data_IF_208375727253
#
_entry.id   IF_208375727253
#
_cell.length_a   1.000
_cell.length_b   1.000
_cell.length_c   1.000
_cell.angle_alpha   90.00
_cell.angle_beta   90.00
_cell.angle_gamma   90.00
#
_symmetry.space_group_name_H-M   'P 1'
#
loop_
_entity.id
_entity.type
_entity.pdbx_description
1 polymer ?
#
# COMPACT_ATOMS: atom_id res chain seq x y z
N UNK A 1 46.81 -56.70 11.12
CA UNK A 1 48.63 -56.05 11.32
C UNK A 1 48.85 -56.19 12.83
N UNK A 2 50.35 -56.37 13.29
CA UNK A 2 50.60 -56.41 14.48
C UNK A 2 52.08 -55.41 14.19
N UNK A 3 52.34 -54.67 15.06
CA UNK A 3 54.16 -54.60 15.18
C UNK A 3 54.62 -55.33 15.27
N UNK A 4 56.49 -55.69 14.64
CA UNK A 4 57.26 -56.97 14.85
C UNK A 4 57.54 -56.42 16.42
N UNK A 5 57.85 -57.18 17.36
CA UNK A 5 58.51 -57.13 18.50
C UNK A 5 59.55 -57.73 18.70
N UNK A 6 60.89 -57.59 17.89
CA UNK A 6 62.32 -58.09 17.82
C UNK A 6 62.73 -58.43 19.37
N UNK A 7 62.04 -57.76 20.25
CA UNK A 7 62.70 -57.95 21.48
C UNK A 7 63.27 -59.53 21.91
N UNK A 8 64.46 -59.98 22.17
CA UNK A 8 64.54 -60.97 22.30
C UNK A 8 64.16 -61.93 23.82
N UNK A 9 63.78 -62.76 23.82
CA UNK A 9 63.26 -63.35 25.05
C UNK A 9 63.86 -64.31 25.34
N UNK A 10 64.74 -64.36 26.70
CA UNK A 10 66.00 -64.94 26.91
C UNK A 10 65.40 -66.00 27.94
N UNK A 11 65.39 -67.36 27.58
CA UNK A 11 64.98 -68.21 28.37
C UNK A 11 66.49 -69.34 27.83
N UNK A 12 66.81 -70.45 29.70
CA UNK A 12 67.51 -71.32 29.59
C UNK A 12 66.87 -73.04 30.05
N UNK A 13 67.75 -73.91 29.22
CA UNK A 13 66.62 -75.04 29.35
C UNK A 13 67.94 -75.97 30.49
N UNK A 14 67.65 -76.30 31.59
CA UNK A 14 68.96 -76.65 31.98
C UNK A 14 68.51 -78.98 32.09
N UNK A 15 69.79 -79.18 32.64
CA UNK A 15 70.03 -80.77 32.13
C UNK A 15 69.54 -81.39 33.43
N UNK A 16 68.49 -82.45 32.84
CA UNK A 16 67.42 -82.90 33.64
C UNK A 16 66.09 -82.62 33.67
N UNK A 17 65.85 -81.29 33.15
CA UNK A 17 64.50 -80.97 33.23
C UNK A 17 63.59 -81.58 31.49
N UNK A 18 61.95 -82.13 32.07
CA UNK A 18 61.52 -82.35 31.35
C UNK A 18 60.53 -81.57 31.59
N UNK A 19 60.29 -80.56 31.51
CA UNK A 19 58.82 -79.47 31.40
C UNK A 19 58.87 -78.82 30.39
N UNK A 20 57.68 -78.51 29.78
CA UNK A 20 57.68 -77.45 28.66
C UNK A 20 57.48 -76.28 28.50
N UNK A 21 58.71 -75.52 28.53
CA UNK A 21 58.45 -73.53 28.58
C UNK A 21 58.05 -73.41 28.00
N UNK A 22 56.49 -72.87 28.24
CA UNK A 22 56.11 -71.63 28.00
C UNK A 22 56.08 -70.64 27.93
N UNK A 23 56.71 -69.47 26.44
CA UNK A 23 56.82 -68.28 26.50
C UNK A 23 55.43 -68.08 25.44
N UNK A 24 55.41 -66.62 26.15
CA UNK A 24 54.39 -65.69 26.03
C UNK A 24 54.47 -64.51 25.40
N UNK A 25 54.49 -64.21 24.04
CA UNK A 25 55.10 -62.70 23.08
C UNK A 25 54.21 -62.18 23.31
N UNK A 26 53.61 -60.98 23.49
CA UNK A 26 52.34 -59.85 23.06
C UNK A 26 52.87 -58.56 21.87
N UNK A 27 52.43 -58.92 20.85
CA UNK A 27 51.97 -57.62 19.64
C UNK A 27 51.21 -56.99 20.26
N UNK A 28 52.10 -55.69 19.95
CA UNK A 28 51.14 -54.07 19.70
C UNK A 28 50.18 -54.34 18.10
N UNK A 29 49.12 -53.84 18.00
CA UNK A 29 48.20 -54.07 17.05
C UNK A 29 49.21 -52.30 16.00
N UNK A 30 48.79 -53.05 14.60
CA UNK A 30 48.90 -51.70 14.01
C UNK A 30 47.84 -50.93 13.94
N UNK A 31 47.53 -49.32 14.32
CA UNK A 31 46.49 -49.31 14.27
C UNK A 31 46.59 -47.72 13.08
N UNK A 32 45.59 -47.08 12.73
CA UNK A 32 45.43 -46.01 11.81
C UNK A 32 44.41 -44.63 12.40
N UNK A 33 44.96 -43.91 11.94
CA UNK A 33 43.82 -42.27 12.32
C UNK A 33 43.10 -42.00 11.27
N UNK A 34 42.16 -41.26 11.37
CA UNK A 34 41.78 -40.41 10.85
C UNK A 34 41.41 -39.03 10.85
N UNK A 35 42.49 -38.33 10.57
CA UNK A 35 42.26 -36.60 10.84
C UNK A 35 41.53 -36.08 9.98
N UNK A 36 40.33 -35.63 10.43
CA UNK A 36 39.05 -34.85 9.71
C UNK A 36 39.67 -33.42 9.80
N UNK A 37 39.79 -32.84 8.27
CA UNK A 37 39.78 -31.36 8.26
C UNK A 37 39.12 -30.61 7.78
N UNK A 38 38.06 -29.57 8.82
CA UNK A 38 36.83 -29.25 8.32
C UNK A 38 36.93 -27.68 7.95
N UNK A 39 36.24 -27.09 6.65
CA UNK A 39 36.49 -25.86 5.75
C UNK A 39 35.62 -25.47 5.50
N UNK A 40 35.50 -23.88 5.33
CA UNK A 40 34.73 -23.66 4.39
C UNK A 40 34.66 -23.78 2.68
N UNK A 41 33.81 -24.22 2.23
CA UNK A 41 33.74 -24.22 0.61
C UNK A 41 34.51 -23.32 -0.41
N UNK A 42 34.10 -22.10 0.13
CA UNK A 42 34.47 -21.15 -0.71
C UNK A 42 35.88 -20.38 -0.98
N UNK A 43 36.30 -20.97 0.85
CA UNK A 43 37.57 -20.39 1.23
C UNK A 43 38.11 -21.37 2.48
N UNK A 44 38.70 -22.27 1.86
CA UNK A 44 39.25 -23.46 2.48
C UNK A 44 40.58 -23.35 3.61
N UNK A 45 41.21 -22.16 2.91
CA UNK A 45 42.50 -21.85 4.42
C UNK A 45 40.79 -21.40 5.52
N UNK A 46 39.80 -21.25 5.44
CA UNK A 46 38.96 -21.01 6.87
C UNK A 46 38.77 -22.28 7.10
N UNK A 47 39.29 -22.39 8.24
CA UNK A 47 38.97 -23.60 9.45
C UNK A 47 37.93 -23.30 10.14
N UNK A 48 37.36 -24.65 10.44
CA UNK A 48 35.26 -24.85 10.69
C UNK A 48 35.67 -25.66 12.23
N UNK A 49 35.23 -24.90 13.45
CA UNK A 49 35.52 -25.52 14.60
C UNK A 49 33.97 -26.28 14.98
N UNK A 50 34.06 -26.83 15.70
CA UNK A 50 32.23 -27.46 16.18
C UNK A 50 31.55 -28.20 15.28
N UNK A 51 31.98 -28.14 14.44
CA UNK A 51 31.26 -29.65 13.22
C UNK A 51 31.17 -31.25 14.25
N UNK A 52 30.13 -31.60 14.23
CA UNK A 52 30.22 -32.95 15.36
C UNK A 52 30.02 -34.21 14.40
N UNK A 53 30.74 -35.10 13.95
CA UNK A 53 31.20 -36.05 13.00
C UNK A 53 30.81 -37.31 14.09
N UNK A 54 30.19 -38.63 13.12
CA UNK A 54 30.34 -40.01 13.27
C UNK A 54 30.77 -41.00 12.63
N UNK A 55 31.70 -42.03 13.02
CA UNK A 55 32.31 -43.01 12.04
C UNK A 55 31.56 -44.11 12.57
N UNK A 56 31.15 -45.06 11.10
CA UNK A 56 30.80 -46.24 11.35
C UNK A 56 31.47 -46.89 9.84
N UNK A 57 31.37 -48.24 10.56
CA UNK A 57 31.66 -49.22 9.99
C UNK A 57 30.85 -49.64 8.86
N UNK A 58 31.31 -50.28 7.80
CA UNK A 58 30.11 -50.90 6.54
C UNK A 58 28.74 -51.38 6.87
N UNK A 59 28.66 -51.91 8.03
CA UNK A 59 27.16 -52.38 9.05
C UNK A 59 26.55 -51.49 9.81
N UNK A 60 26.83 -50.22 9.49
CA UNK A 60 26.08 -49.27 10.31
C UNK A 60 26.45 -49.25 11.76
N UNK A 61 27.56 -50.08 12.34
CA UNK A 61 27.96 -49.79 13.81
C UNK A 61 28.61 -48.55 14.12
N UNK A 62 28.21 -47.63 15.37
CA UNK A 62 28.74 -46.01 15.12
C UNK A 62 30.18 -46.87 15.96
N UNK A 63 31.21 -46.84 15.47
CA UNK A 63 32.41 -46.65 15.72
C UNK A 63 32.94 -45.35 17.10
N UNK A 64 33.06 -44.45 16.03
CA UNK A 64 33.24 -43.58 17.08
C UNK A 64 32.75 -41.76 16.48
N UNK A 65 32.59 -41.05 17.59
CA UNK A 65 32.00 -39.48 17.47
C UNK A 65 32.71 -38.60 18.00
N UNK A 66 33.01 -37.24 17.31
CA UNK A 66 33.65 -36.43 17.89
C UNK A 66 33.62 -34.74 17.31
N UNK A 67 34.03 -33.84 17.68
CA UNK A 67 33.66 -32.47 17.36
C UNK A 67 34.80 -31.63 16.71
N UNK A 68 35.00 -30.87 16.05
CA UNK A 68 36.03 -30.31 15.03
C UNK A 68 36.51 -29.17 16.34
N UNK A 69 38.02 -29.07 16.50
CA UNK A 69 38.17 -28.31 17.54
C UNK A 69 38.37 -26.57 16.94
N UNK A 70 39.01 -25.80 17.44
CA UNK A 70 39.48 -24.11 17.11
C UNK A 70 39.75 -24.09 15.78
N UNK A 71 41.04 -25.29 15.49
CA UNK A 71 41.44 -25.05 14.29
C UNK A 71 40.85 -26.16 12.85
N UNK A 72 39.41 -26.43 13.13
CA UNK A 72 38.77 -27.14 12.71
C UNK A 72 38.88 -28.40 12.27
N UNK A 73 40.00 -29.21 13.34
CA UNK A 73 40.23 -30.45 12.98
C UNK A 73 39.88 -32.04 14.08
N UNK A 74 39.65 -32.89 13.40
CA UNK A 74 39.02 -33.97 14.43
C UNK A 74 39.73 -35.03 14.60
N UNK A 75 40.40 -35.99 15.37
CA UNK A 75 41.15 -37.01 15.02
C UNK A 75 40.40 -38.18 15.53
N UNK A 76 40.55 -39.61 14.70
CA UNK A 76 39.61 -40.82 15.11
C UNK A 76 41.19 -41.56 15.23
N UNK A 77 41.16 -42.32 16.43
CA UNK A 77 42.30 -43.47 16.74
C UNK A 77 42.05 -44.62 16.76
N UNK A 78 43.02 -45.43 16.54
CA UNK A 78 42.81 -47.20 17.08
C UNK A 78 41.56 -47.50 16.24
N UNK A 79 41.68 -47.52 14.52
CA UNK A 79 40.81 -48.06 13.64
C UNK A 79 42.03 -49.12 12.49
N UNK A 80 40.94 -49.98 12.54
CA UNK A 80 42.18 -51.20 11.86
C UNK A 80 42.44 -51.07 10.49
N UNK A 81 43.59 -51.47 10.03
CA UNK A 81 44.34 -51.42 8.90
C UNK A 81 43.53 -51.97 7.95
N UNK A 82 42.70 -52.88 7.83
CA UNK A 82 41.65 -53.61 7.30
C UNK A 82 40.20 -53.00 7.30
N UNK A 83 40.33 -52.78 7.81
CA UNK A 83 38.43 -51.90 7.93
C UNK A 83 37.93 -50.49 7.65
N UNK A 84 36.87 -51.27 6.54
CA UNK A 84 36.29 -50.19 5.82
C UNK A 84 35.41 -49.03 6.73
N UNK A 85 34.92 -47.93 6.64
CA UNK A 85 34.58 -46.88 7.33
C UNK A 85 33.54 -45.74 6.34
N UNK A 86 32.05 -45.37 6.83
CA UNK A 86 31.94 -43.92 6.25
C UNK A 86 31.99 -43.04 7.74
N UNK A 87 32.35 -41.84 7.17
CA UNK A 87 31.86 -40.64 8.14
C UNK A 87 30.59 -39.82 7.39
N UNK A 88 30.67 -39.49 8.71
CA UNK A 88 29.37 -38.30 8.73
C UNK A 88 28.90 -36.91 9.43
N UNK A 89 28.81 -35.92 9.04
CA UNK A 89 28.42 -35.09 9.37
C UNK A 89 27.14 -35.13 10.37
N UNK A 90 27.31 -35.08 11.37
CA UNK A 90 25.80 -34.70 12.12
C UNK A 90 25.44 -33.52 12.63
N UNK A 91 26.40 -32.92 13.09
CA UNK A 91 25.83 -31.03 13.46
C UNK A 91 26.74 -30.82 12.78
N UNK A 92 26.25 -29.16 11.65
CA UNK A 92 26.94 -28.64 10.97
C UNK A 92 27.72 -27.30 11.63
N UNK A 93 29.04 -26.65 11.47
CA UNK A 93 29.45 -25.33 12.29
C UNK A 93 28.31 -24.59 12.09
N UNK A 94 28.48 -23.47 13.81
CA UNK A 94 27.34 -22.55 13.38
C UNK A 94 27.65 -21.57 12.16
N UNK A 95 26.70 -21.33 11.42
CA UNK A 95 25.93 -20.93 10.55
C UNK A 95 26.80 -21.10 9.10
N UNK A 96 26.53 -22.95 9.24
CA UNK A 96 26.84 -23.23 7.85
C UNK A 96 25.72 -24.54 7.53
N UNK A 97 25.58 -25.09 6.34
CA UNK A 97 24.68 -26.07 5.82
C UNK A 97 25.43 -26.94 6.24
N UNK A 98 24.14 -28.48 6.98
CA UNK A 98 24.83 -29.61 7.19
C UNK A 98 25.12 -30.45 5.97
N UNK A 99 26.24 -31.18 6.02
CA UNK A 99 26.46 -32.25 4.98
C UNK A 99 26.26 -33.28 4.97
N UNK A 100 25.43 -34.06 4.91
CA UNK A 100 24.75 -35.28 5.59
C UNK A 100 25.47 -36.49 4.93
N UNK A 101 26.18 -36.13 3.98
CA UNK A 101 27.09 -37.09 2.94
C UNK A 101 27.28 -37.87 3.91
N UNK A 102 27.59 -39.68 3.43
CA UNK A 102 28.41 -41.20 3.78
C UNK A 102 29.61 -40.48 2.86
N UNK A 103 30.26 -40.00 3.54
CA UNK A 103 32.06 -40.43 2.91
C UNK A 103 32.95 -41.24 3.42
N UNK A 104 33.23 -42.58 2.01
CA UNK A 104 33.82 -43.63 2.40
C UNK A 104 35.12 -43.40 2.91
N UNK A 105 35.66 -44.02 3.56
CA UNK A 105 37.16 -43.98 4.47
C UNK A 105 37.59 -45.37 4.33
N UNK A 106 38.84 -45.38 3.56
CA UNK A 106 39.28 -46.23 3.73
C UNK A 106 41.07 -46.35 3.46
N UNK A 107 41.80 -47.27 4.12
CA UNK A 107 43.67 -46.89 4.27
C UNK A 107 43.95 -47.90 3.33
N UNK A 108 43.64 -48.41 2.62
CA UNK A 108 44.12 -49.28 1.36
C UNK A 108 45.11 -50.65 1.75
N UNK A 109 45.18 -51.13 3.03
CA UNK A 109 45.97 -51.82 3.48
C UNK A 109 47.02 -51.00 4.67
N UNK A 110 47.08 -49.76 4.38
CA UNK A 110 48.24 -49.36 5.41
C UNK A 110 47.91 -49.28 6.92
N UNK A 111 49.38 -49.10 7.08
CA UNK A 111 49.56 -49.54 8.63
C UNK A 111 50.32 -47.93 9.04
N UNK A 112 49.75 -47.78 10.55
CA UNK A 112 50.70 -46.65 11.05
C UNK A 112 50.46 -45.52 10.82
N UNK A 113 49.29 -45.56 9.92
CA UNK A 113 48.95 -44.29 8.85
C UNK A 113 48.14 -43.29 9.21
N UNK A 114 48.34 -42.42 8.90
CA UNK A 114 46.85 -41.47 9.21
C UNK A 114 46.75 -40.68 8.19
N UNK A 115 45.28 -40.95 7.82
CA UNK A 115 44.01 -40.14 6.75
C UNK A 115 43.96 -38.81 7.14
N UNK A 116 44.21 -37.59 6.25
CA UNK A 116 43.76 -36.26 6.43
C UNK A 116 42.18 -36.71 5.25
N UNK A 117 41.38 -36.78 5.57
CA UNK A 117 39.98 -36.09 4.96
C UNK A 117 39.50 -35.04 5.25
N UNK A 118 39.59 -33.89 4.41
CA UNK A 118 38.89 -32.82 4.22
C UNK A 118 37.45 -32.56 3.48
N UNK A 119 36.41 -32.38 4.62
CA UNK A 119 35.05 -31.98 4.51
C UNK A 119 34.56 -30.42 4.35
N UNK A 120 33.78 -29.93 3.14
CA UNK A 120 33.98 -28.71 3.23
C UNK A 120 32.23 -28.83 3.27
N UNK A 121 31.73 -27.37 4.11
CA UNK A 121 30.51 -27.03 4.38
C UNK A 121 30.13 -25.49 3.48
N UNK A 122 29.29 -25.22 3.33
CA UNK A 122 28.27 -23.98 2.14
C UNK A 122 28.24 -23.71 3.57
N UNK A 123 28.63 -22.14 3.45
CA UNK A 123 28.49 -20.94 4.45
C UNK A 123 26.68 -20.73 4.21
N UNK A 124 25.90 -20.76 5.33
CA UNK A 124 24.33 -20.54 5.48
C UNK A 124 23.91 -19.09 5.20
N UNK A 125 23.33 -19.00 3.83
CA UNK A 125 22.27 -17.31 3.73
C UNK A 125 21.55 -16.86 4.74
N UNK A 126 21.85 -16.19 5.81
CA UNK A 126 20.46 -15.77 6.21
C UNK A 126 20.02 -14.65 5.35
N UNK A 127 18.53 -14.67 5.89
CA UNK A 127 18.03 -13.91 5.23
C UNK A 127 17.27 -13.21 5.82
N UNK A 128 16.54 -11.88 5.36
CA UNK A 128 15.38 -11.01 6.12
C UNK A 128 14.14 -11.13 4.81
N UNK A 129 13.49 -10.26 4.95
CA UNK A 129 12.29 -9.59 4.06
C UNK A 129 12.13 -8.35 4.26
N UNK A 130 11.71 -8.06 2.91
CA UNK A 130 11.55 -6.75 2.78
C UNK A 130 9.66 -6.24 2.97
N UNK A 131 8.80 -5.76 3.69
CA UNK A 131 7.43 -5.59 3.60
C UNK A 131 7.23 -3.90 2.52
N UNK A 132 6.83 -3.84 1.82
CA UNK A 132 6.14 -2.71 1.45
C UNK A 132 4.65 -2.32 1.89
N UNK A 133 4.49 -1.23 1.67
CA UNK A 133 3.03 -0.55 2.58
C UNK A 133 2.65 0.06 1.35
N UNK A 134 1.92 0.26 0.63
CA UNK A 134 1.41 1.52 -0.49
C UNK A 134 0.22 1.88 0.11
N UNK A 135 0.89 3.37 0.78
CA UNK A 135 -0.69 4.13 0.72
C UNK A 135 -1.08 5.60 -0.02
N UNK A 136 -2.39 6.03 -0.14
CA UNK A 136 -2.52 7.57 -0.35
C UNK A 136 -1.84 8.92 0.41
N UNK A 137 -1.11 9.44 0.28
CA UNK A 137 -0.24 10.45 0.93
C UNK A 137 -0.69 11.32 1.68
N UNK A 138 -2.22 11.96 1.18
CA UNK A 138 -2.66 12.69 1.84
C UNK A 138 -3.74 11.76 3.30
N UNK A 139 -4.37 11.00 2.39
CA UNK A 139 -5.44 10.25 3.18
C UNK A 139 -4.92 8.90 4.27
N UNK A 140 -3.45 8.52 3.90
CA UNK A 140 -2.72 7.37 4.35
C UNK A 140 -3.46 6.15 3.76
N UNK A 141 -4.51 6.19 4.10
CA UNK A 141 -5.87 4.87 2.96
C UNK A 141 -5.08 4.00 2.49
N UNK A 142 -4.54 2.94 2.40
CA UNK A 142 -4.15 1.59 1.64
C UNK A 142 -4.49 1.96 0.46
N UNK A 143 -3.28 1.32 -0.35
CA UNK A 143 -3.67 1.23 -1.89
C UNK A 143 -3.18 0.02 -2.35
N UNK A 144 -3.56 -0.85 -3.36
CA UNK A 144 -3.67 -1.92 -4.10
C UNK A 144 -3.41 -1.65 -5.80
N UNK A 145 -2.64 -2.90 -5.91
CA UNK A 145 -2.65 -3.09 -7.65
C UNK A 145 -1.51 -2.12 -7.76
N UNK A 146 -1.01 -1.53 -7.11
CA UNK A 146 0.97 -1.30 -7.68
C UNK A 146 1.91 -2.49 -7.70
N UNK A 147 2.42 -2.29 -8.49
CA UNK A 147 3.69 -3.29 -8.95
C UNK A 147 4.80 -2.10 -8.80
N UNK A 148 5.98 -3.09 -8.25
CA UNK A 148 7.37 -2.87 -7.75
C UNK A 148 8.36 -3.73 -8.30
N UNK A 149 9.40 -3.53 -8.97
CA UNK A 149 10.61 -3.99 -9.42
C UNK A 149 11.36 -3.94 -7.92
N UNK A 150 12.16 -4.80 -7.58
CA UNK A 150 13.03 -4.95 -6.73
C UNK A 150 14.69 -5.07 -7.02
N UNK A 151 15.91 -4.71 -6.64
CA UNK A 151 17.20 -4.95 -7.43
C UNK A 151 18.09 -5.25 -6.22
N UNK A 152 18.38 -6.30 -6.29
CA UNK A 152 19.80 -6.73 -5.01
C UNK A 152 21.08 -5.56 -5.89
N UNK A 153 21.43 -4.78 -5.19
CA UNK A 153 22.88 -4.03 -5.25
C UNK A 153 24.01 -4.85 -6.07
N UNK A 154 24.59 -6.03 -4.98
CA UNK A 154 25.15 -6.73 -5.13
C UNK A 154 25.50 -7.62 -6.19
N UNK A 155 24.63 -8.21 -6.27
CA UNK A 155 24.34 -9.68 -7.24
C UNK A 155 23.71 -9.03 -8.84
N UNK A 156 22.79 -7.88 -8.58
CA UNK A 156 22.02 -7.02 -9.67
C UNK A 156 20.79 -8.08 -10.03
N UNK A 157 20.61 -8.71 -8.84
CA UNK A 157 19.16 -9.94 -8.95
C UNK A 157 17.88 -8.99 -9.19
N UNK A 158 17.08 -9.17 -9.94
CA UNK A 158 15.51 -8.67 -9.88
C UNK A 158 14.37 -9.36 -9.63
N UNK A 159 13.28 -8.66 -9.42
CA UNK A 159 12.37 -9.32 -9.33
C UNK A 159 11.19 -8.14 -9.21
N UNK A 160 10.03 -8.89 -9.42
CA UNK A 160 8.48 -7.85 -9.88
C UNK A 160 7.69 -8.81 -8.39
N UNK A 161 7.01 -7.40 -7.67
CA UNK A 161 5.64 -8.07 -6.92
C UNK A 161 4.81 -6.72 -7.05
N UNK A 162 3.78 -7.45 -7.01
CA UNK A 162 1.87 -6.54 -6.70
C UNK A 162 1.48 -6.51 -5.65
N UNK A 163 1.11 -5.50 -4.95
CA UNK A 163 0.45 -4.73 -3.75
C UNK A 163 -0.41 -5.50 -3.67
N UNK A 164 -0.65 -6.28 -2.16
CA UNK A 164 -2.24 -6.68 -2.60
C UNK A 164 -3.77 -5.61 -2.21
N UNK A 165 -4.69 -6.24 -1.67
CA UNK A 165 -6.11 -5.50 -1.39
C UNK A 165 -6.22 -4.82 -0.14
N UNK A 166 -4.65 -5.67 0.50
CA UNK A 166 -4.65 -4.80 2.40
C UNK A 166 -3.45 -3.88 2.14
N UNK A 167 -3.02 -3.71 0.96
CA UNK A 167 -2.32 -2.57 0.50
C UNK A 167 -0.61 -2.78 0.83
N UNK A 168 -0.58 -3.63 0.91
CA UNK A 168 0.73 -4.84 1.52
C UNK A 168 1.51 -5.93 0.12
N UNK A 169 2.26 -5.74 0.31
CA UNK A 169 3.16 -7.23 -0.66
C UNK A 169 4.84 -7.13 0.40
N UNK A 170 4.92 -8.49 0.38
CA UNK A 170 6.28 -8.62 1.33
C UNK A 170 6.77 -9.26 0.21
N UNK A 171 8.88 -9.07 -0.15
CA UNK A 171 9.72 -9.92 -0.82
C UNK A 171 10.51 -10.70 0.17
N UNK A 172 9.97 -12.01 -0.04
CA UNK A 172 10.83 -12.98 1.14
C UNK A 172 12.32 -13.35 0.79
N UNK A 173 13.06 -13.77 1.27
CA UNK A 173 14.01 -15.01 1.46
C UNK A 173 15.44 -14.24 0.79
N UNK A 174 15.17 -12.77 1.06
CA UNK A 174 16.54 -11.90 0.59
C UNK A 174 17.51 -11.55 1.51
N UNK A 175 18.86 -11.93 1.34
CA UNK A 175 20.12 -11.73 1.66
C UNK A 175 20.58 -10.77 2.40
N UNK A 176 20.88 -10.89 3.69
CA UNK A 176 21.69 -10.22 4.83
C UNK A 176 22.41 -9.36 4.06
N UNK A 177 23.28 -8.13 4.83
CA UNK A 177 23.86 -7.85 4.90
C UNK A 177 24.54 -6.76 2.75
N UNK A 178 23.04 -6.94 2.52
CA UNK A 178 22.80 -5.65 1.16
C UNK A 178 21.95 -4.98 1.31
N UNK A 179 21.63 -3.94 -0.04
CA UNK A 179 20.96 -3.21 -0.47
C UNK A 179 20.22 -3.47 -1.08
N UNK A 180 18.92 -2.97 -1.50
CA UNK A 180 17.85 -3.52 -2.30
C UNK A 180 17.05 -1.92 -2.79
N UNK A 181 17.19 -2.05 -4.00
CA UNK A 181 16.55 -0.66 -4.78
C UNK A 181 14.80 -1.34 -5.14
N UNK A 182 14.16 -0.47 -4.56
CA UNK A 182 12.75 -0.99 -4.93
C UNK A 182 11.89 0.60 -5.72
N UNK A 183 11.41 0.30 -6.86
CA UNK A 183 10.72 1.26 -7.90
C UNK A 183 9.70 0.67 -8.16
N UNK A 184 8.81 1.67 -8.12
CA UNK A 184 7.53 1.41 -8.48
C UNK A 184 7.13 1.46 -9.87
N UNK A 185 6.75 0.31 -10.88
CA UNK A 185 7.12 0.12 -11.95
C UNK A 185 5.51 0.89 -12.89
N UNK A 186 4.25 0.24 -11.78
CA UNK A 186 3.23 0.42 -12.15
C UNK A 186 2.10 1.14 -10.73
N UNK A 187 1.64 2.02 -11.09
CA UNK A 187 0.89 3.37 -10.04
C UNK A 187 -0.34 2.57 -9.68
N UNK A 188 -1.12 2.70 -8.52
CA UNK A 188 -2.79 2.26 -8.34
C UNK A 188 -3.02 3.02 -9.10
N UNK A 189 -4.40 2.81 -9.62
CA UNK A 189 -5.47 3.15 -10.60
C UNK A 189 -5.79 4.40 -9.66
N UNK A 190 -5.67 5.97 -10.68
CA UNK A 190 -5.91 6.86 -10.33
C UNK A 190 -4.71 7.77 -9.55
N UNK A 191 -3.71 7.20 -9.40
CA UNK A 191 -2.56 7.36 -8.87
C UNK A 191 -1.14 8.25 -9.88
N UNK A 192 -0.75 8.95 -9.23
CA UNK A 192 0.56 9.17 -10.04
C UNK A 192 1.78 8.25 -9.95
N UNK A 193 2.60 7.68 -11.18
CA UNK A 193 3.78 6.89 -10.27
C UNK A 193 4.58 7.37 -9.70
N UNK A 194 4.90 6.95 -8.59
CA UNK A 194 6.25 7.53 -7.16
C UNK A 194 7.47 7.19 -8.61
N UNK A 195 8.33 8.18 -8.88
CA UNK A 195 9.23 7.82 -9.93
C UNK A 195 10.93 7.63 -8.81
N UNK A 196 10.74 7.56 -7.48
CA UNK A 196 11.65 7.81 -6.69
C UNK A 196 12.12 5.97 -6.20
N UNK A 197 13.42 5.91 -6.33
CA UNK A 197 14.15 4.33 -6.03
C UNK A 197 14.42 4.59 -4.57
N UNK A 198 13.82 3.76 -4.15
CA UNK A 198 13.38 3.45 -2.31
C UNK A 198 15.00 2.32 -2.00
N UNK A 199 15.49 2.95 -1.40
CA UNK A 199 17.00 1.78 -0.87
C UNK A 199 16.91 1.15 0.26
N UNK A 200 16.78 -0.24 0.37
CA UNK A 200 16.59 -0.47 2.04
C UNK A 200 17.95 -1.50 2.07
N UNK A 201 18.32 -1.51 2.99
CA UNK A 201 19.38 -2.20 3.24
C UNK A 201 19.14 -3.41 4.59
N UNK A 202 19.52 -4.42 4.36
CA UNK A 202 19.11 -5.62 5.39
C UNK A 202 20.40 -6.08 5.76
N UNK A 203 20.68 -5.41 7.20
CA UNK A 203 21.84 -6.06 8.07
C UNK A 203 21.97 -7.39 8.53
N UNK A 204 22.91 -8.07 9.15
CA UNK A 204 22.27 -8.86 10.03
C UNK A 204 21.81 -9.49 11.13
N UNK A 205 21.31 -8.18 11.59
CA UNK A 205 20.25 -7.80 12.38
C UNK A 205 19.08 -7.77 12.01
N UNK A 206 18.84 -7.87 10.72
CA UNK A 206 17.91 -8.20 10.27
C UNK A 206 16.91 -9.99 9.60
N UNK A 207 18.03 -10.46 9.76
CA UNK A 207 17.37 -12.30 9.77
C UNK A 207 16.68 -12.49 10.13
N UNK A 208 15.57 -13.21 9.56
CA UNK A 208 14.22 -14.00 9.83
C UNK A 208 13.45 -12.61 10.47
N UNK A 209 13.46 -11.45 9.86
CA UNK A 209 12.66 -10.39 10.48
C UNK A 209 12.91 -10.00 9.06
N UNK A 210 11.37 -8.99 9.19
CA UNK A 210 10.62 -8.25 8.09
C UNK A 210 10.68 -6.55 8.17
N UNK A 211 11.27 -5.90 7.71
CA UNK A 211 11.86 -4.67 7.39
C UNK A 211 10.68 -3.68 6.38
N UNK A 212 9.90 -2.98 6.94
CA UNK A 212 8.32 -2.64 6.56
C UNK A 212 9.42 -0.84 6.05
N UNK A 213 9.04 -0.93 4.10
CA UNK A 213 9.25 0.30 3.93
C UNK A 213 7.59 1.25 3.43
N UNK A 214 7.40 2.12 3.88
CA UNK A 214 6.00 2.72 3.33
C UNK A 214 6.49 3.75 2.01
N UNK A 215 5.93 3.26 1.24
CA UNK A 215 5.30 3.83 -0.16
C UNK A 215 3.99 4.65 -0.52
N UNK A 216 4.58 6.41 -0.61
CA UNK A 216 2.97 6.70 -0.55
C UNK A 216 3.15 7.44 -2.06
N UNK A 217 1.49 7.59 -2.71
CA UNK A 217 1.06 7.98 -4.25
C UNK A 217 0.32 9.57 -3.53
N UNK A 218 0.39 10.15 -5.11
CA UNK A 218 -0.20 11.25 -4.87
C UNK A 218 -1.26 10.83 -5.91
N UNK A 219 -2.59 10.91 -5.68
CA UNK A 219 -3.79 11.26 -6.28
C UNK A 219 -4.14 11.75 -7.38
N UNK A 220 -4.27 11.59 -8.73
CA UNK A 220 -4.13 12.07 -9.95
C UNK A 220 -5.62 13.29 -9.23
N UNK A 221 -5.34 14.21 -10.43
CA UNK A 221 -6.39 15.61 -9.87
C UNK A 221 -7.56 15.98 -11.05
N UNK A 222 -8.50 16.32 -10.54
CA UNK A 222 -9.62 16.60 -11.86
C UNK A 222 -10.21 18.13 -10.55
N UNK A 223 -11.10 18.23 -11.50
CA UNK A 223 -12.03 20.10 -10.82
C UNK A 223 -13.70 19.44 -10.66
N UNK A 224 -14.39 20.26 -10.11
CA UNK A 224 -15.75 20.62 -10.23
C UNK A 224 -16.10 22.17 -10.43
N UNK A 225 -16.76 21.72 -11.28
CA UNK A 225 -17.33 23.28 -12.01
C UNK A 225 -18.96 23.32 -11.59
N UNK A 226 -19.40 24.77 -10.41
CA UNK A 226 -20.42 24.29 -10.21
C UNK A 226 -21.10 25.85 -10.89
N UNK A 227 -22.46 25.59 -11.66
CA UNK A 227 -23.05 26.75 -12.39
C UNK A 227 -24.54 27.06 -11.58
N UNK A 228 -24.48 28.03 -11.23
CA UNK A 228 -25.66 28.47 -10.25
C UNK A 228 -26.60 29.47 -11.01
N UNK A 229 -28.15 29.49 -11.06
CA UNK A 229 -28.70 29.24 -11.70
C UNK A 229 -30.66 29.56 -11.24
N UNK A 230 -31.22 30.54 -11.39
CA UNK A 230 -32.55 30.83 -11.21
C UNK A 230 -33.21 29.41 -11.69
N UNK A 231 -34.48 28.90 -10.76
CA UNK A 231 -34.57 27.51 -10.99
C UNK A 231 -35.81 27.71 -11.98
N UNK A 232 -36.69 28.94 -11.98
CA UNK A 232 -37.61 28.75 -12.84
C UNK A 232 -36.98 29.62 -14.53
N UNK A 233 -36.23 30.26 -14.47
CA UNK A 233 -35.87 30.83 -15.70
C UNK A 233 -34.61 30.52 -16.07
N UNK A 234 -33.86 30.15 -15.37
CA UNK A 234 -32.53 29.45 -15.80
C UNK A 234 -31.62 30.32 -16.28
N UNK A 235 -31.78 31.47 -15.75
CA UNK A 235 -31.30 32.97 -15.64
C UNK A 235 -29.90 32.35 -14.68
N UNK A 236 -28.88 32.63 -15.18
CA UNK A 236 -27.22 32.76 -13.97
C UNK A 236 -27.73 33.60 -13.07
N UNK A 237 -26.79 32.99 -11.83
CA UNK A 237 -26.94 33.92 -10.61
C UNK A 237 -25.83 34.07 -9.93
N UNK A 238 -25.06 35.09 -9.59
CA UNK A 238 -23.95 35.68 -9.17
C UNK A 238 -24.10 35.60 -7.43
N UNK A 239 -22.79 35.77 -6.99
CA UNK A 239 -22.44 35.95 -6.05
C UNK A 239 -23.11 34.94 -4.76
N UNK A 240 -23.75 33.69 -4.96
CA UNK A 240 -23.68 32.68 -3.87
C UNK A 240 -22.77 32.21 -3.54
N UNK A 241 -22.25 31.87 -2.47
CA UNK A 241 -20.84 31.26 -1.83
C UNK A 241 -21.47 29.68 -1.17
N UNK A 242 -20.65 28.76 -1.57
CA UNK A 242 -20.56 27.52 -1.43
C UNK A 242 -19.50 26.75 -0.94
N UNK A 243 -19.45 25.91 0.59
CA UNK A 243 -18.60 25.35 0.93
C UNK A 243 -18.49 23.94 0.51
N UNK A 244 -17.25 23.54 0.60
CA UNK A 244 -17.09 22.14 0.17
C UNK A 244 -16.10 21.43 0.92
N UNK A 245 -16.19 19.99 0.88
CA UNK A 245 -15.99 19.39 1.97
C UNK A 245 -15.60 17.74 0.94
N UNK A 246 -14.17 17.56 1.34
CA UNK A 246 -13.87 16.26 0.57
C UNK A 246 -13.97 15.21 2.12
N UNK A 247 -14.77 14.25 1.55
CA UNK A 247 -15.32 13.44 2.77
C UNK A 247 -14.36 12.45 2.77
N UNK A 248 -13.07 12.09 2.64
CA UNK A 248 -11.92 11.20 2.76
C UNK A 248 -10.81 11.63 3.94
N UNK A 249 -10.68 13.24 3.25
CA UNK A 249 -9.44 13.57 4.41
C UNK A 249 -10.05 14.64 5.24
N UNK A 250 -11.68 15.13 4.80
CA UNK A 250 -12.12 16.03 5.46
C UNK A 250 -11.82 17.38 5.04
N UNK A 251 -11.06 17.84 4.20
CA UNK A 251 -10.27 19.23 3.77
C UNK A 251 -11.61 20.07 3.35
N UNK A 252 -11.75 20.93 3.39
CA UNK A 252 -12.86 22.12 3.42
C UNK A 252 -12.54 23.41 2.61
N UNK A 253 -13.44 23.89 2.20
CA UNK A 253 -12.61 25.51 1.50
C UNK A 253 -13.86 25.99 0.89
N UNK A 254 -14.30 27.29 0.58
CA UNK A 254 -14.97 28.02 0.56
C UNK A 254 -15.05 28.85 -0.81
N UNK A 255 -15.92 29.00 -1.75
CA UNK A 255 -15.93 29.18 -3.65
C UNK A 255 -16.72 30.44 -3.63
N UNK A 256 -16.79 31.48 -4.17
CA UNK A 256 -18.19 32.70 -4.21
C UNK A 256 -18.36 32.59 -5.97
N UNK A 257 -19.80 32.20 -6.40
CA UNK A 257 -20.07 32.57 -7.76
C UNK A 257 -20.00 33.60 -8.33
N UNK A 258 -19.01 33.90 -9.62
CA UNK A 258 -18.24 34.46 -10.77
C UNK A 258 -19.82 35.59 -11.40
N UNK A 259 -19.15 36.29 -11.66
CA UNK A 259 -20.80 37.55 -12.72
C UNK A 259 -21.16 36.73 -13.72
N UNK A 260 -20.40 35.19 -14.19
CA UNK A 260 -21.56 34.42 -15.58
C UNK A 260 -21.60 33.26 -14.85
N UNK A 261 -22.21 33.49 -13.18
CA UNK A 261 -22.83 32.55 -12.89
C UNK A 261 -22.38 31.05 -12.45
N UNK A 262 -21.09 30.46 -12.07
CA UNK A 262 -19.97 29.75 -12.09
C UNK A 262 -18.90 30.09 -11.17
N UNK A 263 -18.54 28.84 -10.86
CA UNK A 263 -17.41 28.71 -10.14
C UNK A 263 -16.59 27.31 -10.20
N UNK A 264 -15.04 27.03 -10.28
CA UNK A 264 -14.45 25.89 -10.23
C UNK A 264 -13.52 25.81 -8.70
N UNK A 265 -13.83 24.49 -8.47
CA UNK A 265 -12.86 23.83 -7.40
C UNK A 265 -11.97 22.96 -8.29
N UNK A 266 -10.23 24.01 -8.35
CA UNK A 266 -9.88 23.16 -8.73
C UNK A 266 -8.82 22.26 -8.35
N UNK A 267 -8.01 21.32 -8.66
CA UNK A 267 -6.81 20.18 -7.79
C UNK A 267 -7.43 19.32 -7.07
N UNK A 268 -9.00 18.68 -7.05
CA UNK A 268 -9.37 17.85 -6.29
C UNK A 268 -8.79 16.48 -6.48
N UNK A 269 -8.82 15.63 -5.52
CA UNK A 269 -8.36 14.54 -5.70
C UNK A 269 -9.23 13.38 -6.49
N UNK A 270 -9.15 12.83 -7.38
CA UNK A 270 -9.85 11.54 -8.02
C UNK A 270 -10.12 10.20 -6.74
N UNK A 271 -11.37 9.12 -6.91
CA UNK A 271 -11.28 8.28 -6.53
C UNK A 271 -12.11 9.29 -5.39
N UNK A 272 -12.41 10.08 -5.06
CA UNK A 272 -13.16 10.86 -3.97
C UNK A 272 -14.75 11.68 -4.22
N UNK A 273 -15.73 11.53 -3.10
CA UNK A 273 -16.51 11.90 -2.79
C UNK A 273 -16.44 13.86 -2.25
N UNK A 274 -17.13 14.88 -2.99
CA UNK A 274 -17.12 15.86 -2.30
C UNK A 274 -18.57 16.28 -1.92
N UNK A 275 -18.68 16.55 -0.74
CA UNK A 275 -20.09 17.48 -0.35
C UNK A 275 -19.66 19.40 -1.00
N UNK A 276 -21.33 19.39 -1.41
CA UNK A 276 -20.89 20.80 -1.65
C UNK A 276 -22.29 21.81 -1.26
N UNK A 277 -22.01 22.54 -0.58
CA UNK A 277 -23.29 23.26 0.22
C UNK A 277 -23.16 24.77 0.13
N UNK A 278 -24.69 25.77 -0.26
CA UNK A 278 -24.57 26.68 0.20
C UNK A 278 -24.48 27.38 1.07
N UNK A 279 -23.48 28.41 1.21
CA UNK A 279 -23.32 29.05 2.68
C UNK A 279 -23.94 29.93 2.95
N UNK A 280 -24.31 30.90 1.08
CA UNK A 280 -25.13 32.25 1.01
C UNK A 280 -25.32 32.03 -0.04
N UNK A 281 -26.60 32.38 -0.03
CA UNK A 281 -27.66 32.60 -1.82
C UNK A 281 -27.28 34.02 -2.15
N UNK A 282 -27.88 33.97 -3.46
CA UNK A 282 -28.00 35.08 -4.23
C UNK A 282 -28.85 36.09 -3.27
N UNK A 283 -28.68 37.67 -3.93
CA UNK A 283 -29.79 38.31 -3.28
C UNK A 283 -31.12 38.01 -3.79
N UNK A 284 -31.95 37.91 -3.04
CA UNK A 284 -33.66 38.04 -3.09
C UNK A 284 -33.58 36.10 -3.40
N UNK A 285 -32.65 35.44 -2.87
CA UNK A 285 -33.36 34.04 -3.69
C UNK A 285 -33.26 33.55 -2.00
N UNK A 286 -33.81 32.19 -1.97
CA UNK A 286 -34.09 31.33 -0.76
C UNK A 286 -32.93 30.50 -1.10
N UNK A 287 -32.13 30.21 0.33
CA UNK A 287 -30.74 29.37 0.75
C UNK A 287 -31.17 28.21 0.40
N UNK A 288 -30.21 27.06 -0.57
CA UNK A 288 -30.45 25.86 -1.19
C UNK A 288 -29.67 24.98 0.40
N UNK A 289 -30.44 24.31 1.04
CA UNK A 289 -29.72 23.56 2.12
C UNK A 289 -29.67 22.06 1.86
N UNK A 290 -29.67 21.86 0.54
CA UNK A 290 -29.11 20.43 0.02
C UNK A 290 -27.83 20.25 -0.22
N UNK A 291 -27.09 19.27 0.45
CA UNK A 291 -26.30 18.76 -0.07
C UNK A 291 -25.60 18.23 -1.15
N UNK A 292 -24.87 18.53 -1.83
CA UNK A 292 -24.41 18.22 -3.54
C UNK A 292 -23.28 17.33 -3.65
N UNK A 293 -23.83 16.00 -3.57
CA UNK A 293 -22.21 14.76 -3.13
C UNK A 293 -21.99 14.74 -4.81
N UNK A 294 -20.72 15.25 -5.37
CA UNK A 294 -19.57 15.11 -6.58
C UNK A 294 -18.86 13.83 -6.27
N UNK A 295 -18.50 12.68 -6.61
CA UNK A 295 -17.59 12.09 -6.85
C UNK A 295 -17.00 12.16 -8.26
N UNK A 296 -15.38 12.29 -8.16
CA UNK A 296 -14.62 12.39 -8.84
C UNK A 296 -13.60 10.99 -8.97
N UNK A 297 -14.28 10.33 -10.21
CA UNK A 297 -13.60 9.09 -10.11
C UNK A 297 -12.51 8.98 -11.12
N UNK A 298 -11.24 8.10 -11.46
CA UNK A 298 -10.19 8.58 -12.19
C UNK A 298 -10.36 8.66 -13.82
N UNK A 299 -11.37 8.45 -14.15
CA UNK A 299 -12.17 8.94 -15.30
C UNK A 299 -12.28 10.82 -15.61
N UNK A 300 -12.17 11.08 -14.77
CA UNK A 300 -12.48 12.66 -14.26
C UNK A 300 -10.69 13.20 -13.84
N UNK A 301 -9.84 12.27 -13.77
CA UNK A 301 -8.44 13.04 -14.18
C UNK A 301 -8.31 13.69 -15.08
N UNK A 302 -7.46 14.98 -14.65
CA UNK A 302 -7.51 16.38 -15.96
C UNK A 302 -8.76 17.20 -15.96
N UNK A 303 -9.76 16.19 -15.60
CA UNK A 303 -11.30 17.16 -16.39
C UNK A 303 -11.96 17.87 -15.96
N UNK A 304 -13.18 18.40 -15.98
CA UNK A 304 -14.32 19.29 -14.99
C UNK A 304 -15.35 18.61 -15.39
N UNK A 305 -15.86 18.57 -14.15
CA UNK A 305 -17.25 17.75 -13.86
C UNK A 305 -18.00 18.54 -13.20
N UNK A 306 -19.63 19.14 -13.90
CA UNK A 306 -20.26 20.35 -14.03
C UNK A 306 -21.34 19.83 -12.71
N UNK A 307 -21.66 20.46 -11.78
CA UNK A 307 -22.74 20.58 -11.04
C UNK A 307 -23.43 21.80 -11.11
N UNK A 308 -24.97 21.97 -11.29
CA UNK A 308 -25.91 23.01 -11.54
C UNK A 308 -26.84 22.72 -10.40
N UNK A 309 -26.52 23.76 -9.46
CA UNK A 309 -27.26 24.39 -8.00
C UNK A 309 -28.53 25.36 -8.57
N UNK A 310 -29.70 25.41 -8.51
CA UNK A 310 -30.85 25.88 -8.34
C UNK A 310 -31.30 26.68 -7.36
N UNK A 311 -31.88 28.03 -7.61
CA UNK A 311 -32.38 28.62 -6.57
C UNK A 311 -33.57 29.04 -6.67
N UNK A 312 -34.36 29.16 -5.96
CA UNK A 312 -35.78 29.88 -5.51
C UNK A 312 -35.97 31.14 -5.36
N UNK A 313 -36.32 31.91 -6.21
CA UNK A 313 -36.63 33.41 -5.70
C UNK A 313 -37.55 33.78 -4.79
N UNK A 314 -36.99 34.24 -3.86
CA UNK A 314 -37.99 35.26 -2.64
C UNK A 314 -39.25 35.31 -2.82
N UNK A 315 -40.34 35.57 -2.22
CA UNK A 315 -41.83 36.13 -3.41
C UNK A 315 -42.08 37.10 -2.47
N UNK A 316 -42.56 37.64 -2.87
CA UNK A 316 -43.39 39.30 -2.28
C UNK A 316 -44.80 39.44 -2.79
N UNK A 317 -45.08 40.51 -3.13
CA UNK A 317 -46.59 40.36 -3.39
C UNK A 317 -46.71 42.36 -4.22
N UNK A 318 -47.19 42.84 -5.60
CA UNK A 318 -47.84 43.90 -5.73
C UNK A 318 -49.61 43.76 -5.34
N UNK A 319 -49.86 45.25 -4.72
CA UNK A 319 -50.87 45.64 -4.64
C UNK A 319 -51.14 46.24 -5.21
N UNK A 320 -52.87 46.54 -6.07
CA UNK A 320 -53.01 47.13 -6.94
C UNK A 320 -53.90 48.29 -6.21
N UNK A 321 -53.98 49.11 -6.23
CA UNK A 321 -55.00 50.31 -6.14
C UNK A 321 -55.97 51.37 -6.77
N UNK A 322 -57.10 51.36 -7.26
CA UNK A 322 -58.17 51.46 -8.04
C UNK A 322 -58.55 52.18 -8.21
N UNK A 323 -59.06 53.42 -8.22
CA UNK A 323 -59.57 54.96 -7.66
C UNK A 323 -59.83 55.84 -8.98
N UNK A 324 -60.81 56.63 -8.85
CA UNK A 324 -61.34 57.89 -9.62
C UNK A 324 -60.35 58.64 -9.95
N UNK A 325 -59.86 59.20 -10.75
CA UNK A 325 -58.63 59.79 -11.33
C UNK A 325 -58.90 61.45 -10.45
N UNK A 326 -60.44 61.81 -10.41
CA UNK A 326 -60.32 63.19 -9.96
C UNK A 326 -60.56 63.21 -8.50
N UNK A 327 -62.05 62.63 -7.92
CA UNK A 327 -62.30 62.39 -6.79
C UNK A 327 -61.77 61.54 -5.72
N UNK A 328 -60.33 60.83 -6.62
CA UNK A 328 -59.68 59.89 -5.24
C UNK A 328 -60.57 58.45 -5.55
N UNK A 329 -61.96 58.44 -5.28
CA UNK A 329 -62.64 57.48 -4.33
C UNK A 329 -62.46 56.23 -5.28
N UNK A 330 -62.07 55.42 -4.07
CA UNK A 330 -61.86 53.74 -4.34
C UNK A 330 -63.07 53.10 -5.61
N UNK A 331 -62.91 52.17 -6.35
CA UNK A 331 -63.31 51.72 -7.60
C UNK A 331 -62.98 50.44 -7.24
N UNK A 332 -64.26 49.59 -7.05
CA UNK A 332 -64.22 48.00 -7.43
C UNK A 332 -64.53 47.52 -8.75
N UNK A 333 -64.38 46.45 -8.92
CA UNK A 333 -65.00 45.28 -9.86
C UNK A 333 -63.59 45.67 -11.53
N UNK A 334 -62.43 46.46 -11.08
CA UNK A 334 -61.66 46.17 -12.16
C UNK A 334 -60.90 44.71 -12.26
N UNK A 335 -60.47 44.49 -13.39
CA UNK A 335 -60.09 43.29 -13.58
C UNK A 335 -58.16 43.55 -14.50
N UNK A 336 -57.65 43.02 -13.58
CA UNK A 336 -56.23 43.15 -14.03
C UNK A 336 -55.84 42.05 -14.70
N UNK A 337 -54.70 42.12 -15.89
CA UNK A 337 -53.89 40.94 -16.06
C UNK A 337 -52.49 41.35 -15.34
N UNK A 338 -51.50 40.78 -15.44
CA UNK A 338 -50.23 40.78 -15.03
C UNK A 338 -49.71 39.67 -15.69
N UNK A 339 -47.96 40.18 -16.23
CA UNK A 339 -47.83 38.96 -16.74
C UNK A 339 -45.96 39.28 -16.28
N UNK A 340 -45.20 37.84 -15.81
CA UNK A 340 -43.98 37.66 -15.51
C UNK A 340 -43.09 38.07 -16.74
N UNK A 341 -42.32 39.03 -17.30
CA UNK A 341 -41.83 39.67 -18.31
C UNK A 341 -40.52 38.30 -17.92
N UNK A 342 -40.06 37.91 -17.17
CA UNK A 342 -39.04 36.74 -17.65
C UNK A 342 -39.30 35.10 -17.83
N UNK A 343 -40.11 34.65 -16.94
CA UNK A 343 -40.85 33.47 -17.03
C UNK A 343 -41.78 33.76 -18.27
N UNK A 344 -43.03 34.53 -18.42
CA UNK A 344 -43.62 34.62 -19.21
C UNK A 344 -45.33 34.26 -18.50
N UNK A 345 -45.05 33.71 -17.73
CA UNK A 345 -46.35 33.51 -16.62
C UNK A 345 -47.30 34.75 -16.21
N UNK A 346 -48.54 34.59 -16.34
CA UNK A 346 -49.79 35.28 -16.59
C UNK A 346 -50.90 35.24 -15.49
N UNK A 347 -51.31 36.30 -15.09
CA UNK A 347 -52.80 35.95 -14.62
C UNK A 347 -53.90 36.98 -14.10
N UNK A 348 -55.37 36.90 -13.39
CA UNK A 348 -55.89 37.51 -13.61
C UNK A 348 -56.12 38.17 -12.37
N UNK A 349 -56.57 39.23 -12.28
CA UNK A 349 -56.84 39.60 -10.44
C UNK A 349 -58.19 40.97 -10.54
N UNK A 350 -59.23 40.81 -10.25
CA UNK A 350 -60.31 41.47 -9.66
C UNK A 350 -60.45 42.31 -8.73
N UNK A 351 -60.49 43.72 -8.31
CA UNK A 351 -60.44 44.73 -7.91
C UNK A 351 -61.33 44.66 -6.63
N UNK A 352 -61.33 44.11 -5.57
CA UNK A 352 -62.38 44.28 -4.26
C UNK A 352 -63.46 45.49 -4.22
N UNK A 353 -64.14 45.14 -3.10
CA UNK A 353 -65.18 46.65 -2.77
C UNK A 353 -64.42 47.49 -2.05
N UNK A 354 -63.32 47.39 -1.25
CA UNK A 354 -62.37 48.11 -0.88
C UNK A 354 -61.48 49.23 -2.06
N UNK A 355 -61.96 48.79 -3.29
CA UNK A 355 -61.08 49.44 -4.44
C UNK A 355 -59.49 48.89 -4.59
N UNK A 356 -59.13 47.74 -3.76
CA UNK A 356 -57.73 47.21 -3.67
C UNK A 356 -57.93 45.76 -4.41
N UNK A 357 -56.36 45.04 -4.98
CA UNK A 357 -56.32 43.58 -4.64
C UNK A 357 -55.11 43.58 -4.52
N UNK A 358 -54.30 42.16 -4.27
CA UNK A 358 -53.09 42.24 -4.35
C UNK A 358 -52.71 40.53 -4.60
N UNK A 359 -51.77 40.65 -5.98
CA UNK A 359 -50.91 39.87 -6.30
C UNK A 359 -50.00 39.65 -5.20
N UNK A 360 -50.08 38.07 -5.06
CA UNK A 360 -49.73 37.19 -3.67
C UNK A 360 -48.43 36.41 -4.55
N UNK A 361 -47.07 35.74 -3.92
CA UNK A 361 -46.03 35.19 -4.43
C UNK A 361 -45.71 35.29 -5.52
N UNK A 362 -45.39 36.64 -5.81
CA UNK A 362 -44.60 37.17 -7.18
C UNK A 362 -42.99 36.67 -6.67
N UNK A 363 -41.75 36.51 -7.42
CA UNK A 363 -40.83 36.22 -7.40
C UNK A 363 -40.17 37.45 -7.38
N UNK A 364 -39.38 37.93 -6.35
CA UNK A 364 -38.44 39.44 -6.05
C UNK A 364 -37.08 39.18 -7.67
N UNK A 365 -37.04 40.38 -7.54
CA UNK A 365 -35.83 40.73 -8.88
C UNK A 365 -36.15 40.50 -10.04
N UNK A 366 -38.00 40.82 -10.34
CA UNK A 366 -38.24 40.54 -11.95
C UNK A 366 -39.44 41.60 -12.21
N UNK A 367 -39.44 42.16 -13.25
CA UNK A 367 -40.47 42.90 -13.42
C UNK A 367 -41.72 42.51 -13.80
N UNK A 368 -42.76 42.95 -13.68
CA UNK A 368 -44.66 42.41 -14.02
C UNK A 368 -45.05 43.44 -14.97
N UNK A 369 -45.29 43.30 -15.69
CA UNK A 369 -46.42 43.97 -16.59
C UNK A 369 -47.94 43.90 -16.11
N UNK A 370 -48.42 44.68 -15.68
CA UNK A 370 -49.86 44.52 -15.39
C UNK A 370 -50.46 45.70 -15.76
N UNK A 371 -51.65 45.26 -16.24
CA UNK A 371 -52.77 45.71 -17.31
C UNK A 371 -53.96 45.88 -17.34
N UNK A 372 -54.71 46.44 -17.07
CA UNK A 372 -56.33 46.45 -17.19
C UNK A 372 -56.92 45.94 -18.39
N UNK A 373 -57.97 45.06 -18.14
CA UNK A 373 -58.36 44.06 -19.15
C UNK A 373 -60.01 43.98 -18.71
N UNK A 374 -60.53 44.76 -17.95
CA UNK A 374 -62.01 45.46 -17.58
C UNK A 374 -62.30 46.81 -16.96
N UNK A 375 -62.70 47.50 -16.87
CA UNK A 375 -62.89 48.78 -16.55
C UNK A 375 -64.17 48.88 -15.41
N UNK A 376 -64.02 49.57 -14.23
CA UNK A 376 -65.14 50.06 -13.15
C UNK A 376 -66.42 49.76 -14.27
N UNK A 377 -67.42 49.71 -13.35
CA UNK A 377 -68.33 49.78 -14.35
C UNK A 377 -68.78 51.18 -14.24
N UNK A 378 -69.29 52.34 -15.52
CA UNK A 378 -69.39 53.74 -15.61
C UNK A 378 -67.60 54.52 -15.99
N UNK A 379 -66.64 53.46 -15.98
CA UNK A 379 -65.07 54.36 -16.19
C UNK A 379 -64.93 53.68 -17.66
N UNK A 380 -64.01 54.43 -18.00
CA UNK A 380 -63.19 53.58 -19.43
C UNK A 380 -62.06 52.78 -19.04
N UNK A 381 -61.67 52.16 -19.64
CA UNK A 381 -60.57 51.43 -19.92
C UNK A 381 -59.21 51.87 -19.76
N UNK A 382 -58.49 51.88 -18.84
CA UNK A 382 -57.15 52.25 -18.60
C UNK A 382 -56.47 51.15 -19.79
N UNK A 383 -56.01 51.81 -20.70
CA UNK A 383 -54.87 50.81 -21.54
C UNK A 383 -53.49 50.59 -21.10
N UNK A 384 -52.97 51.36 -20.40
CA UNK A 384 -52.00 51.80 -20.29
C UNK A 384 -51.05 50.55 -19.64
N UNK A 385 -49.42 50.05 -19.94
CA UNK A 385 -48.64 48.75 -19.35
C UNK A 385 -48.23 49.42 -18.34
N UNK A 386 -48.63 48.91 -17.07
CA UNK A 386 -47.67 49.39 -15.80
C UNK A 386 -46.64 48.08 -15.79
N UNK A 387 -45.36 48.96 -15.31
CA UNK A 387 -44.27 47.78 -15.14
C UNK A 387 -43.86 48.42 -13.66
N UNK A 388 -43.83 47.28 -12.79
CA UNK A 388 -43.47 46.66 -11.53
C UNK A 388 -42.52 46.07 -11.22
N UNK A 389 -40.85 46.37 -10.41
CA UNK A 389 -40.14 45.70 -10.46
C UNK A 389 -39.71 45.79 -9.04
#
# INVERSE_FOLDING_TARGET
GYKLDATPVPFEIKTGQTQTIRLKKENTRLENQLKVEKVDENNEAKRLAGAEFSLYDQKDNLIAKGVTNENGELLFSNLSPDGEYYLVETKAPNGYELDDTKHPISFAGKTDYTLTYRVKNKQQVQTGSIKIVKQDKESKKRLAGAEFQWKDTVTGKTGTVTVGTDGTVTIPNLSVNRTYEITETKAPTGYVLDKIVHKVTLTTAQANKVVTVTVDNIAQKGSIKIVKQDKDSKKRLTGAEFQWKDTVTGKTGIVTVGTDGTVTIPNLAVNRTYEITETKAPAGYVLDKTVHKVTLTTAQANKVVTVTVDNIAQKGSIKIVKQDKESKKRLAGAEFQWKDTVTGKTGIVTVGTDGTVTIPNLSVNRTYEITETKAPAGYVLDKTVHKVT
#
